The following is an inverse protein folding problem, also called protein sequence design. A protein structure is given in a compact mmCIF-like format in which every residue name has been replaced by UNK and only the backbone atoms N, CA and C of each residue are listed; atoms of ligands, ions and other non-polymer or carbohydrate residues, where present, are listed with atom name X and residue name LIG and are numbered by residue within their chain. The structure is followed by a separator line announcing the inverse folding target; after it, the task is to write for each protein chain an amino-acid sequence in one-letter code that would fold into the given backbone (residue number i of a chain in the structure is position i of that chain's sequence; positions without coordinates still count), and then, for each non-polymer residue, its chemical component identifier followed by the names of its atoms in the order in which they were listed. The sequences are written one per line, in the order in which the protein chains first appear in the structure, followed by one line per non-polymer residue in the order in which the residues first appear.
data_IF_029110095898
#
_entry.id   IF_029110095898
#
_cell.length_a   1.000
_cell.length_b   1.000
_cell.length_c   1.000
_cell.angle_alpha   90.00
_cell.angle_beta   90.00
_cell.angle_gamma   90.00
#
_symmetry.space_group_name_H-M   'P 1'
#
loop_
_entity.id
_entity.type
_entity.pdbx_description
1 polymer ?
#
# COMPACT_ATOMS: atom_id res chain seq x y z
N UNK A 1 -38.01 -21.88 11.31
CA UNK A 1 -37.39 -20.74 11.52
C UNK A 1 -36.69 -19.73 10.03
N UNK A 2 -35.65 -20.66 9.39
CA UNK A 2 -35.08 -20.02 8.20
C UNK A 2 -36.12 -20.02 6.74
N UNK A 3 -36.81 -21.44 6.62
CA UNK A 3 -37.59 -21.51 5.44
C UNK A 3 -38.50 -20.03 5.49
N UNK A 4 -38.86 -19.75 6.41
CA UNK A 4 -39.86 -18.49 6.40
C UNK A 4 -39.20 -17.14 6.15
N UNK A 5 -37.84 -16.89 5.94
CA UNK A 5 -36.98 -16.04 5.74
C UNK A 5 -36.56 -16.01 4.10
N UNK A 6 -36.05 -17.33 3.94
CA UNK A 6 -35.39 -17.17 2.37
C UNK A 6 -35.77 -18.20 1.32
N UNK A 7 -37.05 -18.62 1.77
CA UNK A 7 -37.47 -19.31 0.33
C UNK A 7 -39.08 -18.03 -0.10
N UNK A 8 -38.93 -17.77 -1.47
CA UNK A 8 -39.69 -17.32 -1.96
C UNK A 8 -41.53 -18.13 -2.10
N UNK A 9 -42.25 -16.96 -2.41
CA UNK A 9 -43.65 -17.29 -2.04
C UNK A 9 -44.48 -18.54 -2.99
N UNK A 10 -43.69 -19.26 -3.29
CA UNK A 10 -44.49 -19.66 -4.42
C UNK A 10 -44.77 -21.29 -3.84
N UNK A 11 -44.10 -21.40 -2.16
CA UNK A 11 -44.55 -22.66 -1.51
C UNK A 11 -45.40 -22.15 -0.21
N UNK A 12 -46.68 -22.50 -0.24
CA UNK A 12 -47.83 -22.59 0.97
C UNK A 12 -47.66 -23.65 1.38
N UNK A 13 -46.23 -23.86 2.16
CA UNK A 13 -46.25 -24.71 3.58
C UNK A 13 -46.41 -24.43 4.55
N UNK A 14 -46.86 -25.06 5.98
CA UNK A 14 -47.35 -24.88 7.22
C UNK A 14 -46.35 -24.83 8.00
N UNK A 15 -44.92 -25.14 7.56
CA UNK A 15 -43.40 -24.98 7.79
C UNK A 15 -43.00 -23.28 7.97
N UNK A 16 -44.18 -22.83 7.10
CA UNK A 16 -43.42 -21.16 6.15
C UNK A 16 -44.34 -19.74 7.13
N UNK A 17 -46.35 -20.40 6.90
CA UNK A 17 -46.99 -19.49 6.54
C UNK A 17 -47.90 -19.68 8.27
N UNK A 18 -48.35 -20.68 8.62
CA UNK A 18 -48.95 -21.02 9.58
C UNK A 18 -48.40 -21.40 11.10
N UNK A 19 -47.76 -21.97 10.54
CA UNK A 19 -46.74 -22.65 11.90
C UNK A 19 -47.18 -24.14 12.23
N UNK A 20 -46.36 -24.86 12.55
CA UNK A 20 -46.23 -26.32 12.52
C UNK A 20 -46.57 -27.00 14.02
N UNK A 21 -48.09 -27.22 13.98
CA UNK A 21 -48.52 -27.57 15.75
C UNK A 21 -48.65 -29.20 15.61
N UNK A 22 -48.11 -30.32 14.95
CA UNK A 22 -48.42 -31.21 15.29
C UNK A 22 -47.33 -32.36 15.37
N UNK A 23 -46.71 -32.33 16.86
CA UNK A 23 -45.38 -32.92 17.55
C UNK A 23 -45.29 -34.95 16.91
N UNK A 24 -46.20 -34.89 16.81
CA UNK A 24 -46.74 -36.58 16.31
C UNK A 24 -46.24 -36.80 15.15
N UNK A 25 -46.10 -35.81 14.34
CA UNK A 25 -45.91 -36.32 13.09
C UNK A 25 -44.40 -36.02 12.13
N UNK A 26 -43.87 -37.26 12.84
CA UNK A 26 -42.11 -37.08 12.37
C UNK A 26 -41.81 -37.06 10.70
N UNK A 27 -42.61 -37.92 10.30
CA UNK A 27 -42.42 -37.96 8.80
C UNK A 27 -42.32 -36.51 8.05
N UNK A 28 -43.40 -35.87 8.42
CA UNK A 28 -43.83 -34.26 7.84
C UNK A 28 -42.46 -33.55 7.98
N UNK A 29 -42.00 -33.93 9.54
CA UNK A 29 -40.53 -33.04 9.49
C UNK A 29 -39.29 -33.54 8.33
N UNK A 30 -39.25 -34.64 8.52
CA UNK A 30 -38.42 -35.35 7.75
C UNK A 30 -38.30 -35.30 6.24
N UNK A 31 -39.89 -35.10 5.41
CA UNK A 31 -40.07 -34.60 4.23
C UNK A 31 -39.56 -33.19 4.13
N UNK A 32 -40.20 -32.52 4.90
CA UNK A 32 -39.96 -31.01 4.78
C UNK A 32 -37.93 -30.62 5.18
N UNK A 33 -37.24 -31.41 5.49
CA UNK A 33 -35.84 -30.98 5.34
C UNK A 33 -35.01 -32.06 4.18
N UNK A 34 -35.99 -32.91 3.84
CA UNK A 34 -35.45 -33.69 2.32
C UNK A 34 -33.81 -33.80 2.39
N UNK A 35 -33.52 -33.75 0.77
CA UNK A 35 -31.90 -34.25 0.57
C UNK A 35 -31.46 -32.88 0.70
N UNK A 36 -30.25 -32.86 0.25
CA UNK A 36 -28.56 -32.08 0.36
C UNK A 36 -29.39 -30.57 -0.31
N UNK A 37 -30.19 -31.12 -1.61
CA UNK A 37 -30.78 -30.10 -2.21
C UNK A 37 -32.06 -29.55 -1.71
N UNK A 38 -32.84 -30.12 -0.92
CA UNK A 38 -34.24 -29.36 -0.88
C UNK A 38 -34.06 -28.12 -0.16
N UNK A 39 -35.35 -27.05 -0.15
CA UNK A 39 -35.57 -26.36 -0.14
C UNK A 39 -35.06 -25.60 1.44
N UNK A 40 -35.52 -26.53 2.11
CA UNK A 40 -35.01 -26.08 3.54
C UNK A 40 -33.66 -26.26 3.44
N UNK A 41 -32.80 -27.10 3.24
CA UNK A 41 -30.99 -26.84 3.51
C UNK A 41 -30.56 -25.94 2.67
N UNK A 42 -31.26 -25.89 1.41
CA UNK A 42 -30.74 -24.21 0.51
C UNK A 42 -31.24 -23.06 1.41
N UNK A 43 -32.64 -23.45 2.12
CA UNK A 43 -32.56 -21.87 3.27
C UNK A 43 -31.81 -21.60 4.16
N UNK A 44 -30.93 -22.82 4.80
CA UNK A 44 -30.04 -23.30 5.83
C UNK A 44 -29.35 -22.85 5.40
N UNK A 45 -28.28 -22.93 4.31
CA UNK A 45 -27.22 -22.60 4.16
C UNK A 45 -26.85 -20.69 3.56
N UNK A 46 -28.21 -20.44 3.01
CA UNK A 46 -28.71 -18.61 2.56
C UNK A 46 -28.14 -18.24 3.87
N UNK A 47 -29.12 -18.92 5.31
CA UNK A 47 -28.65 -18.16 6.57
C UNK A 47 -27.77 -18.63 7.23
N UNK A 48 -26.48 -19.71 7.05
CA UNK A 48 -25.43 -19.70 7.62
C UNK A 48 -24.30 -18.84 6.84
N UNK A 49 -24.90 -18.72 5.81
CA UNK A 49 -23.80 -17.27 4.71
C UNK A 49 -24.43 -16.04 5.36
N UNK A 50 -25.65 -15.77 5.54
CA UNK A 50 -25.90 -14.68 6.15
C UNK A 50 -25.14 -14.15 7.88
N UNK A 51 -25.48 -15.42 8.52
CA UNK A 51 -24.79 -15.55 10.00
C UNK A 51 -23.00 -14.78 9.99
N UNK A 52 -22.58 -15.60 8.50
CA UNK A 52 -20.95 -15.32 8.58
C UNK A 52 -20.57 -14.02 8.61
N UNK A 53 -20.15 -13.41 9.45
CA UNK A 53 -19.57 -11.98 9.93
C UNK A 53 -18.81 -11.34 8.84
N UNK A 54 -17.45 -12.62 8.74
CA UNK A 54 -17.06 -12.52 7.61
C UNK A 54 -16.80 -12.28 6.18
N UNK A 55 -17.95 -12.94 5.68
CA UNK A 55 -18.48 -12.56 4.37
C UNK A 55 -19.45 -11.59 4.22
N UNK A 56 -19.43 -10.83 5.29
CA UNK A 56 -20.30 -9.48 5.08
C UNK A 56 -19.99 -8.14 4.44
N UNK A 57 -20.34 -7.63 3.42
CA UNK A 57 -19.98 -6.92 2.08
C UNK A 57 -18.86 -5.46 2.91
N UNK A 58 -19.76 -5.02 3.66
CA UNK A 58 -18.91 -3.95 5.48
C UNK A 58 -17.78 -4.91 5.46
N UNK A 59 -17.13 -5.60 5.88
CA UNK A 59 -16.22 -6.88 6.47
C UNK A 59 -15.18 -6.62 5.62
N UNK A 60 -15.22 -7.15 4.25
CA UNK A 60 -14.40 -7.33 2.81
C UNK A 60 -14.44 -6.11 2.04
N UNK A 61 -14.86 -4.75 2.54
CA UNK A 61 -14.25 -3.39 2.05
C UNK A 61 -13.67 -2.81 3.01
N UNK A 62 -14.15 -3.11 4.39
CA UNK A 62 -13.01 -2.58 5.65
C UNK A 62 -11.85 -3.13 5.73
N UNK A 63 -11.46 -4.88 4.88
CA UNK A 63 -10.63 -5.46 4.85
C UNK A 63 -9.70 -5.16 3.59
N UNK A 64 -10.19 -4.97 2.38
CA UNK A 64 -9.55 -4.33 1.18
C UNK A 64 -9.17 -3.03 1.62
N UNK A 65 -9.67 -2.25 2.28
CA UNK A 65 -9.16 -0.82 2.03
C UNK A 65 -8.19 -1.08 3.31
N UNK A 66 -7.72 -1.66 4.30
CA UNK A 66 -7.31 -1.93 5.21
C UNK A 66 -5.60 -2.81 4.51
N UNK A 67 -5.99 -3.76 3.61
CA UNK A 67 -4.54 -4.07 2.83
C UNK A 67 -4.47 -3.48 1.83
N UNK A 68 -5.29 -2.60 1.15
CA UNK A 68 -4.52 -1.63 -0.02
C UNK A 68 -3.83 -0.49 0.90
N UNK A 69 -4.39 0.02 2.26
CA UNK A 69 -3.41 1.00 2.92
C UNK A 69 -2.17 0.46 3.48
N UNK A 70 -1.96 -0.83 3.43
CA UNK A 70 -0.79 -1.79 4.11
C UNK A 70 0.23 -1.79 2.95
N UNK A 71 -0.42 -2.34 1.51
CA UNK A 71 0.43 -2.66 0.45
C UNK A 71 1.02 -1.30 0.15
N UNK A 72 0.12 -0.22 -0.09
CA UNK A 72 0.81 1.42 -0.34
C UNK A 72 2.10 1.75 0.56
N UNK A 73 1.87 1.32 1.93
CA UNK A 73 3.16 1.67 2.98
C UNK A 73 4.49 0.57 2.54
N UNK A 74 4.21 0.10 2.08
CA UNK A 74 5.11 -1.45 1.47
C UNK A 74 5.66 -0.93 0.73
N UNK A 75 5.54 -0.10 -0.59
CA UNK A 75 5.58 0.00 -1.61
C UNK A 75 6.25 1.62 -1.38
N UNK A 76 5.49 2.73 -0.77
CA UNK A 76 6.05 3.76 -0.35
C UNK A 76 7.56 3.64 0.65
N UNK A 77 7.78 2.73 1.60
CA UNK A 77 8.75 1.82 1.84
C UNK A 77 10.06 2.27 1.33
N UNK A 78 9.84 1.25 -0.04
CA UNK A 78 10.58 0.57 -0.53
C UNK A 78 11.06 1.84 -2.25
N UNK A 79 9.80 2.95 -1.91
CA UNK A 79 10.40 3.69 -3.03
C UNK A 79 11.74 4.95 -2.36
N UNK A 80 11.05 5.54 -1.10
CA UNK A 80 11.66 6.20 -0.03
C UNK A 80 13.48 5.75 0.07
N UNK A 81 13.53 3.77 0.19
CA UNK A 81 14.86 3.18 0.45
C UNK A 81 15.23 4.02 -0.60
N UNK A 82 14.82 3.50 -1.73
CA UNK A 82 15.44 3.64 -3.39
C UNK A 82 15.81 5.08 -3.37
N UNK A 83 15.17 6.42 -3.41
CA UNK A 83 15.85 7.57 -3.05
C UNK A 83 16.90 7.90 -2.39
N UNK A 84 16.56 7.53 -0.96
CA UNK A 84 17.50 7.85 0.10
C UNK A 84 18.77 7.36 -0.29
N UNK A 85 18.84 5.70 -0.61
CA UNK A 85 19.87 5.81 -1.75
C UNK A 85 20.79 6.47 -2.58
N UNK A 86 19.69 6.57 -3.61
CA UNK A 86 20.56 7.37 -4.54
C UNK A 86 20.71 8.71 -4.40
N UNK A 87 20.09 9.23 -3.74
CA UNK A 87 20.66 10.83 -3.16
C UNK A 87 21.82 10.91 -2.11
N UNK A 88 22.23 9.60 -1.18
CA UNK A 88 23.16 9.45 -0.80
C UNK A 88 24.99 9.53 -1.29
N UNK A 89 24.60 8.64 -2.28
CA UNK A 89 25.49 8.20 -2.82
C UNK A 89 25.70 9.34 -4.41
N UNK A 90 24.72 10.25 -4.64
CA UNK A 90 25.41 11.07 -5.80
C UNK A 90 24.56 10.62 -6.84
N UNK A 91 24.41 9.35 -7.14
CA UNK A 91 23.51 8.63 -8.68
C UNK A 91 22.59 9.27 -8.96
N UNK A 92 22.35 9.09 -10.77
CA UNK A 92 21.11 9.52 -11.05
C UNK A 92 20.10 8.41 -10.93
N UNK A 93 19.04 8.93 -11.02
CA UNK A 93 18.17 8.24 -10.85
C UNK A 93 17.45 7.04 -12.12
N UNK A 94 17.68 7.96 -13.02
CA UNK A 94 16.84 7.69 -14.42
C UNK A 94 18.13 7.22 -15.36
N UNK A 95 17.46 5.94 -16.04
CA UNK A 95 18.63 5.65 -17.53
C UNK A 95 18.10 6.30 -18.85
N UNK A 96 19.06 5.51 -19.45
CA UNK A 96 18.31 6.22 -20.81
C UNK A 96 17.21 5.69 -21.73
N UNK A 97 16.83 4.45 -20.80
CA UNK A 97 15.62 3.18 -21.43
C UNK A 97 15.07 3.24 -20.43
N UNK A 98 14.11 3.71 -20.12
CA UNK A 98 13.00 2.60 -18.84
C UNK A 98 12.21 1.89 -19.52
N UNK A 99 12.15 1.06 -20.78
CA UNK A 99 10.90 -0.13 -20.99
C UNK A 99 11.62 -1.05 -20.14
N UNK A 100 10.65 -1.82 -20.36
CA UNK A 100 10.92 -3.24 -19.75
C UNK A 100 11.23 -4.21 -20.49
N UNK A 101 11.77 -4.22 -21.67
CA UNK A 101 12.62 -4.75 -22.47
C UNK A 101 14.35 -4.21 -22.64
N UNK A 102 14.46 -2.93 -21.41
CA UNK A 102 15.68 -2.40 -21.38
C UNK A 102 16.72 -3.21 -20.74
N UNK A 103 17.93 -3.26 -21.08
CA UNK A 103 18.82 -4.70 -20.24
C UNK A 103 19.39 -3.37 -19.04
N UNK A 104 18.97 -2.18 -19.05
CA UNK A 104 19.06 -1.27 -17.92
C UNK A 104 18.27 -0.16 -17.67
N UNK A 105 17.20 -0.17 -16.80
CA UNK A 105 16.00 0.44 -16.61
C UNK A 105 16.62 1.76 -16.21
N UNK A 106 17.80 1.80 -15.50
CA UNK A 106 17.88 2.98 -14.52
C UNK A 106 18.21 2.36 -13.11
N UNK A 107 18.81 3.66 -12.55
CA UNK A 107 18.99 3.01 -11.20
C UNK A 107 18.04 2.74 -10.21
N UNK A 108 17.19 3.56 -10.48
CA UNK A 108 16.01 3.41 -9.48
C UNK A 108 15.49 2.31 -9.58
N UNK A 109 14.74 1.88 -10.75
CA UNK A 109 13.80 0.98 -11.06
C UNK A 109 14.99 -0.78 -11.20
N UNK A 110 16.24 -0.51 -11.38
CA UNK A 110 17.10 -1.10 -10.75
C UNK A 110 17.05 -2.26 -9.21
N UNK A 111 16.77 -0.96 -8.70
CA UNK A 111 17.37 -1.01 -7.24
C UNK A 111 16.16 -1.27 -6.66
N UNK A 112 14.66 -1.21 -7.15
CA UNK A 112 13.68 -1.20 -7.00
C UNK A 112 13.35 -3.00 -6.86
N UNK A 113 13.82 -3.13 -8.22
CA UNK A 113 13.91 -4.60 -8.70
C UNK A 113 14.39 -5.51 -7.51
N UNK A 114 15.58 -5.24 -7.27
CA UNK A 114 16.77 -5.82 -6.12
C UNK A 114 16.36 -6.00 -4.99
N UNK A 115 15.50 -5.03 -4.45
CA UNK A 115 14.66 -5.00 -3.34
C UNK A 115 13.41 -6.19 -3.23
N UNK A 116 12.67 -6.11 -4.41
CA UNK A 116 11.41 -6.84 -4.44
C UNK A 116 12.17 -8.21 -4.72
N UNK A 117 12.78 -8.75 -5.74
CA UNK A 117 13.87 -10.17 -5.24
C UNK A 117 14.50 -10.48 -4.15
N UNK A 118 14.54 -9.33 -3.27
CA UNK A 118 15.13 -10.18 -1.88
C UNK A 118 14.15 -9.85 -0.87
N UNK A 119 12.77 -9.57 -1.24
CA UNK A 119 11.86 -9.38 -0.35
C UNK A 119 10.02 -9.98 -0.81
N UNK A 120 10.02 -11.12 -0.58
CA UNK A 120 8.74 -11.21 -1.12
C UNK A 120 7.32 -10.44 -0.52
N UNK A 121 7.44 -9.46 0.20
CA UNK A 121 6.27 -8.94 0.44
C UNK A 121 6.54 -7.53 -0.25
N UNK A 122 7.70 -7.12 -0.33
CA UNK A 122 7.94 -5.51 -1.63
C UNK A 122 7.28 -6.44 -2.98
N UNK A 123 7.70 -7.81 -3.18
CA UNK A 123 7.67 -7.80 -4.82
C UNK A 123 6.28 -7.87 -5.42
N UNK A 124 5.51 -8.39 -4.09
CA UNK A 124 3.80 -8.18 -4.17
C UNK A 124 3.34 -7.12 -4.53
N UNK A 125 3.98 -6.05 -3.99
CA UNK A 125 3.14 -4.48 -4.61
C UNK A 125 4.05 -3.23 -5.53
N UNK A 126 5.23 -3.88 -5.50
CA UNK A 126 6.28 -3.15 -6.44
C UNK A 126 5.43 -3.06 -7.92
N UNK A 127 5.97 -2.29 -8.86
CA UNK A 127 6.53 -2.41 -10.57
C UNK A 127 4.99 -3.19 -11.35
N UNK A 128 5.38 -4.48 -11.85
CA UNK A 128 4.18 -4.61 -12.48
C UNK A 128 3.26 -5.10 -11.55
N UNK A 129 3.66 -5.64 -10.29
CA UNK A 129 2.36 -5.62 -8.87
C UNK A 129 1.80 -4.65 -8.34
N UNK A 130 1.98 -3.40 -8.89
CA UNK A 130 1.72 -2.16 -8.61
C UNK A 130 0.61 -1.99 -9.44
N UNK A 131 -1.19 -1.65 -8.41
CA UNK A 131 -1.83 -0.84 -9.76
C UNK A 131 -1.28 0.40 -10.58
N UNK A 132 -1.57 0.30 -11.80
CA UNK A 132 -1.07 1.20 -12.84
C UNK A 132 -0.85 2.65 -12.10
N UNK A 133 -1.81 3.23 -11.15
CA UNK A 133 -2.16 4.39 -11.13
C UNK A 133 -1.41 5.00 -9.66
N UNK A 134 -0.89 3.57 -9.25
CA UNK A 134 -0.06 3.36 -8.11
C UNK A 134 1.62 3.40 -8.10
N UNK A 135 2.13 2.95 -9.10
CA UNK A 135 3.25 2.40 -9.13
C UNK A 135 4.94 3.21 -8.74
N UNK A 136 4.55 4.49 -8.48
CA UNK A 136 5.39 5.61 -7.34
C UNK A 136 6.69 5.44 -8.36
N UNK A 137 6.70 5.25 -9.72
CA UNK A 137 7.88 4.97 -10.54
C UNK A 137 8.19 6.49 -11.29
N UNK A 138 7.31 7.67 -11.61
CA UNK A 138 7.00 8.64 -12.53
C UNK A 138 8.28 9.27 -12.24
N UNK A 139 8.66 10.42 -13.03
CA UNK A 139 9.48 11.33 -12.49
C UNK A 139 8.59 12.53 -11.95
N UNK A 140 7.52 12.59 -12.04
CA UNK A 140 6.80 14.29 -10.86
C UNK A 140 6.89 13.05 -9.88
N UNK A 141 5.92 12.13 -9.59
CA UNK A 141 6.07 11.47 -8.09
C UNK A 141 7.38 11.36 -6.97
N UNK A 142 8.76 11.04 -7.89
CA UNK A 142 9.94 11.07 -7.35
C UNK A 142 10.23 12.05 -7.31
N UNK A 143 10.51 13.38 -7.87
CA UNK A 143 10.70 14.02 -7.97
C UNK A 143 10.12 15.75 -6.56
N UNK A 144 8.91 15.16 -6.41
CA UNK A 144 8.00 15.52 -5.43
C UNK A 144 8.53 14.74 -4.08
N UNK A 145 8.66 13.68 -3.86
CA UNK A 145 9.58 12.70 -2.79
C UNK A 145 11.09 13.35 -2.73
N UNK A 146 11.73 13.50 -3.55
CA UNK A 146 12.89 14.74 -3.28
C UNK A 146 13.07 15.53 -3.05
N UNK A 147 12.03 16.55 -3.08
CA UNK A 147 11.84 17.98 -2.80
C UNK A 147 11.26 18.17 -1.29
N UNK A 148 10.38 17.22 -0.90
CA UNK A 148 10.08 16.68 0.49
C UNK A 148 11.59 16.36 1.54
N UNK A 149 12.04 15.43 1.02
CA UNK A 149 13.30 15.09 1.41
C UNK A 149 14.52 15.83 1.79
N UNK A 150 13.95 17.19 0.63
CA UNK A 150 14.73 18.34 0.69
C UNK A 150 14.37 19.43 1.33
N UNK A 151 13.24 19.36 1.75
CA UNK A 151 12.53 20.54 3.10
C UNK A 151 12.81 19.73 4.27
N UNK A 152 12.57 18.55 4.39
CA UNK A 152 13.01 17.96 6.02
C UNK A 152 14.17 18.01 6.39
N UNK A 153 14.88 17.68 5.56
CA UNK A 153 16.54 17.72 5.62
C UNK A 153 17.03 19.63 6.03
N UNK A 154 16.46 20.39 5.24
CA UNK A 154 16.79 21.85 5.70
C UNK A 154 16.08 22.22 6.69
N UNK A 155 15.44 21.88 7.18
CA UNK A 155 14.54 21.76 8.42
C UNK A 155 15.32 21.79 9.90
N UNK A 156 15.56 20.29 9.37
CA UNK A 156 16.54 19.58 10.43
C UNK A 156 18.11 20.67 10.36
N UNK A 157 18.58 20.54 9.33
CA UNK A 157 19.85 21.53 9.70
C UNK A 157 19.75 22.99 10.10
N UNK A 158 18.48 23.77 10.07
CA UNK A 158 18.69 24.58 10.34
C UNK A 158 17.68 25.03 12.02
N UNK A 159 17.06 23.84 11.88
CA UNK A 159 16.85 23.53 13.61
C UNK A 159 18.17 22.80 14.50
N UNK A 160 18.80 21.79 14.13
CA UNK A 160 20.25 22.05 14.65
C UNK A 160 21.37 22.98 15.00
N UNK A 161 21.06 24.13 13.77
CA UNK A 161 22.17 25.08 14.01
C UNK A 161 21.66 26.26 14.86
N UNK A 162 19.79 26.53 14.98
CA UNK A 162 19.55 27.57 15.81
C UNK A 162 19.81 28.42 15.69
N UNK A 163 20.44 29.43 17.08
CA UNK A 163 21.12 30.78 16.97
C UNK A 163 22.69 30.68 16.45
N UNK A 164 23.63 29.30 16.27
CA UNK A 164 24.81 29.43 16.19
C UNK A 164 25.25 29.87 15.38
N UNK A 165 26.36 30.76 15.62
CA UNK A 165 27.14 31.43 14.46
C UNK A 165 27.63 30.51 13.75
N UNK A 166 27.36 30.57 12.15
CA UNK A 166 28.16 29.72 11.00
C UNK A 166 28.96 30.48 9.78
N UNK A 167 29.56 29.95 9.43
CA UNK A 167 30.26 29.70 8.32
C UNK A 167 29.39 29.52 6.96
N UNK A 168 29.61 30.40 5.41
CA UNK A 168 28.76 29.32 4.18
C UNK A 168 30.37 29.50 3.07
N UNK A 169 30.20 28.45 3.36
CA UNK A 169 31.28 28.11 2.34
C UNK A 169 30.55 28.15 0.51
N UNK A 170 30.46 28.35 -0.30
CA UNK A 170 30.22 28.47 -1.37
C UNK A 170 30.74 28.39 -2.57
N UNK A 171 30.52 26.99 -3.33
CA UNK A 171 31.91 27.14 -4.47
C UNK A 171 30.74 26.90 -5.45
N UNK A 172 31.43 27.49 -7.37
CA UNK A 172 30.82 27.32 -8.01
C UNK A 172 31.99 26.51 -9.21
N UNK A 173 31.12 25.71 -9.47
CA UNK A 173 31.76 24.93 -11.05
C UNK A 173 30.49 24.97 -11.91
N UNK A 174 31.31 25.19 -13.05
CA UNK A 174 30.80 24.92 -14.58
C UNK A 174 30.53 23.53 -14.81
N UNK A 175 29.38 23.34 -15.70
CA UNK A 175 29.65 21.87 -16.37
C UNK A 175 29.44 21.90 -17.96
N UNK A 176 29.65 20.63 -18.55
CA UNK A 176 29.85 20.73 -20.11
C UNK A 176 28.84 21.34 -20.79
N UNK A 177 27.41 21.53 -20.13
CA UNK A 177 26.47 22.00 -20.80
C UNK A 177 26.21 24.07 -20.23
N UNK A 178 27.64 24.34 -20.03
CA UNK A 178 27.87 26.04 -19.83
C UNK A 178 26.97 25.89 -18.55
N UNK A 179 26.43 25.57 -17.68
CA UNK A 179 25.82 26.01 -16.73
C UNK A 179 26.49 25.57 -15.81
N UNK A 180 26.46 26.79 -14.53
CA UNK A 180 26.73 27.18 -13.21
C UNK A 180 26.35 26.34 -12.38
N UNK A 181 27.53 25.42 -11.66
CA UNK A 181 26.68 24.25 -10.39
C UNK A 181 27.06 25.16 -9.16
N UNK A 182 26.69 25.35 -8.17
CA UNK A 182 26.81 26.31 -7.16
C UNK A 182 26.33 24.88 -5.93
N UNK A 183 27.66 24.70 -5.12
CA UNK A 183 27.15 23.76 -3.52
C UNK A 183 27.46 24.53 -2.85
N UNK A 184 26.88 24.95 -1.80
CA UNK A 184 26.44 25.23 -0.08
C UNK A 184 26.81 24.60 0.41
N UNK A 185 27.92 24.62 1.34
CA UNK A 185 28.41 23.82 2.88
C UNK A 185 27.95 25.11 3.72
N UNK A 186 26.83 24.86 4.67
CA UNK A 186 27.07 25.17 6.09
C UNK A 186 27.93 24.64 7.06
N UNK A 187 29.27 25.28 7.64
CA UNK A 187 29.69 25.18 8.56
C UNK A 187 29.60 26.17 9.87
N UNK A 188 29.30 24.66 11.05
CA UNK A 188 29.34 25.54 12.27
C UNK A 188 30.09 25.03 13.56
N UNK A 189 30.00 25.58 14.93
CA UNK A 189 30.65 24.88 15.74
C UNK A 189 29.24 24.32 16.70
N UNK A 190 28.83 23.05 17.48
CA UNK A 190 28.30 22.56 18.04
C UNK A 190 28.30 22.77 19.39
N UNK A 191 27.24 22.82 20.49
CA UNK A 191 27.16 22.70 21.63
C UNK A 191 27.98 22.20 22.41
N UNK A 192 29.17 21.08 21.58
CA UNK A 192 30.15 20.11 22.68
C UNK A 192 31.37 20.75 21.81
N UNK A 193 31.70 21.68 21.60
CA UNK A 193 32.99 22.47 20.74
C UNK A 193 33.22 21.88 19.49
N UNK A 194 32.38 20.51 18.77
CA UNK A 194 32.60 20.35 17.33
C UNK A 194 32.17 21.28 16.23
N UNK A 195 33.33 20.85 15.22
CA UNK A 195 33.12 21.20 13.85
C UNK A 195 32.63 20.10 13.14
N UNK A 196 31.27 21.57 12.81
CA UNK A 196 29.78 20.19 12.00
C UNK A 196 30.08 21.22 10.80
N UNK A 197 30.09 20.08 9.75
CA UNK A 197 29.42 20.79 8.01
C UNK A 197 28.19 20.20 7.40
N UNK A 198 27.32 20.58 7.36
CA UNK A 198 26.39 20.48 6.70
C UNK A 198 26.09 20.78 4.82
N UNK A 199 25.82 19.45 4.28
CA UNK A 199 25.77 19.65 2.49
C UNK A 199 24.27 19.53 2.58
#
# INVERSE_FOLDING_TARGET
MWCYLFLEETHYDAFITQGFKSRRKKERIENHVGGPNSVHNQAYEKCQNLLNQEQHIETIIVKQSSQARTDYRIRLKATLASIRFLLRQGLPFRGHDESEDSNNMGNFLELLQVLANQNETIKRVVLENAPENLKLTSPKIQKDIVNAAAIETTQAIISELGDALFSLLVDESRDISIKEQMAVVIRYVDKRGCVIERF
#
